data_IF_334105859924
#
_entry.id   IF_334105859924
#
_cell.length_a   1.000
_cell.length_b   1.000
_cell.length_c   1.000
_cell.angle_alpha   90.00
_cell.angle_beta   90.00
_cell.angle_gamma   90.00
#
_symmetry.space_group_name_H-M   'P 1'
#
loop_
_entity.id
_entity.type
_entity.pdbx_description
1 polymer ?
#
# COMPACT_ATOMS: atom_id res chain seq x y z
N UNK A 1 -38.59 -19.33 14.24
CA UNK A 1 -39.42 -18.66 15.37
C UNK A 1 -38.64 -17.93 16.03
N UNK A 2 -38.54 -16.52 16.53
CA UNK A 2 -37.17 -16.16 17.31
C UNK A 2 -37.86 -15.98 18.20
N UNK A 3 -37.17 -16.72 19.61
CA UNK A 3 -37.08 -16.64 21.20
C UNK A 3 -36.03 -15.42 21.56
N UNK A 4 -37.02 -14.65 22.31
CA UNK A 4 -36.15 -13.39 22.86
C UNK A 4 -34.99 -14.00 24.21
N UNK A 5 -34.06 -13.26 23.53
CA UNK A 5 -32.87 -13.61 24.54
C UNK A 5 -32.65 -11.94 25.32
N UNK A 6 -32.84 -12.16 26.52
CA UNK A 6 -32.53 -10.59 27.38
C UNK A 6 -30.66 -10.66 27.51
N UNK A 7 -30.40 -10.43 26.53
CA UNK A 7 -29.11 -9.49 26.63
C UNK A 7 -29.20 -8.75 25.37
N UNK A 8 -28.17 -7.52 25.64
CA UNK A 8 -27.83 -6.26 24.50
C UNK A 8 -26.92 -7.78 23.52
N UNK A 9 -27.33 -7.33 21.92
CA UNK A 9 -27.20 -8.19 21.19
C UNK A 9 -25.69 -8.24 21.04
N UNK A 10 -24.94 -8.86 20.68
CA UNK A 10 -23.44 -8.85 20.31
C UNK A 10 -23.08 -7.81 19.40
N UNK A 11 -21.98 -6.74 19.59
CA UNK A 11 -21.87 -5.57 18.71
C UNK A 11 -21.09 -6.08 17.54
N UNK A 12 -21.92 -6.99 16.88
CA UNK A 12 -21.68 -7.59 15.48
C UNK A 12 -21.70 -6.19 14.86
N UNK A 13 -21.10 -6.27 13.61
CA UNK A 13 -20.82 -5.55 11.88
C UNK A 13 -20.85 -6.39 10.79
N UNK A 14 -20.12 -7.38 11.17
CA UNK A 14 -20.27 -8.55 9.77
C UNK A 14 -20.90 -9.13 10.02
N UNK A 15 -21.43 -9.95 8.96
CA UNK A 15 -21.90 -11.32 9.07
C UNK A 15 -21.37 -12.38 9.64
N UNK A 16 -22.55 -12.78 10.83
CA UNK A 16 -22.63 -13.47 11.96
C UNK A 16 -23.41 -15.01 11.73
N UNK A 17 -23.11 -15.80 12.91
CA UNK A 17 -23.80 -16.74 12.50
C UNK A 17 -23.60 -17.86 14.05
N UNK A 18 -24.39 -18.47 14.74
CA UNK A 18 -24.06 -19.20 15.96
C UNK A 18 -23.92 -20.21 15.54
N UNK A 19 -23.20 -21.04 16.22
CA UNK A 19 -22.27 -22.42 16.01
C UNK A 19 -22.11 -23.13 17.23
N UNK A 20 -22.17 -24.27 17.03
CA UNK A 20 -21.56 -25.43 17.93
C UNK A 20 -20.34 -25.55 18.47
N UNK A 21 -19.82 -24.99 19.19
CA UNK A 21 -18.23 -24.81 19.40
C UNK A 21 -17.87 -26.38 19.75
N UNK A 22 -16.64 -27.17 19.07
CA UNK A 22 -16.01 -28.34 19.90
C UNK A 22 -15.09 -28.44 20.76
N UNK A 23 -14.01 -27.94 20.95
CA UNK A 23 -13.10 -27.36 21.58
C UNK A 23 -11.84 -26.25 21.39
N UNK A 24 -11.33 -25.80 22.80
CA UNK A 24 -10.29 -24.81 22.59
C UNK A 24 -8.72 -25.63 22.40
N UNK A 25 -8.47 -24.66 21.29
CA UNK A 25 -7.06 -25.68 20.74
C UNK A 25 -5.78 -24.72 21.41
N UNK A 26 -6.04 -23.58 21.08
CA UNK A 26 -4.99 -22.42 21.74
C UNK A 26 -5.76 -21.31 22.23
N UNK A 27 -4.85 -20.27 22.70
CA UNK A 27 -5.64 -18.86 22.80
C UNK A 27 -6.00 -18.18 21.69
N UNK A 28 -5.72 -18.57 20.91
CA UNK A 28 -6.10 -17.86 19.24
C UNK A 28 -6.61 -18.80 18.50
N UNK A 29 -6.80 -20.30 18.98
CA UNK A 29 -7.75 -21.35 17.75
C UNK A 29 -8.59 -21.87 18.13
N UNK A 30 -9.86 -22.16 17.99
CA UNK A 30 -10.51 -22.86 18.47
C UNK A 30 -11.65 -23.57 17.18
N UNK A 31 -12.17 -25.15 17.45
CA UNK A 31 -12.84 -25.72 16.92
C UNK A 31 -14.64 -25.63 17.08
N UNK A 32 -14.71 -25.40 15.86
CA UNK A 32 -16.60 -25.10 16.07
C UNK A 32 -17.35 -25.91 14.83
N UNK A 33 -18.18 -26.52 14.98
CA UNK A 33 -19.19 -26.80 13.71
C UNK A 33 -19.86 -25.95 12.72
N UNK A 34 -19.29 -25.53 11.74
CA UNK A 34 -20.14 -24.79 10.62
C UNK A 34 -21.37 -25.17 10.19
N UNK A 35 -22.15 -24.02 9.73
CA UNK A 35 -23.52 -24.45 9.41
C UNK A 35 -23.70 -25.35 8.14
N UNK A 36 -24.93 -26.45 8.79
CA UNK A 36 -24.93 -27.35 8.02
C UNK A 36 -23.98 -28.62 7.59
N UNK A 37 -22.74 -28.67 8.78
CA UNK A 37 -21.75 -29.30 8.83
C UNK A 37 -21.99 -30.36 9.58
N UNK A 38 -21.27 -31.54 9.28
CA UNK A 38 -21.20 -32.38 10.67
C UNK A 38 -19.29 -32.81 11.20
N UNK A 39 -18.56 -31.77 10.65
CA UNK A 39 -17.47 -31.85 11.03
C UNK A 39 -16.89 -30.40 11.85
N UNK A 40 -16.14 -30.48 12.72
CA UNK A 40 -15.83 -29.10 13.02
C UNK A 40 -14.18 -29.07 12.70
N UNK A 41 -14.35 -27.84 11.96
CA UNK A 41 -13.39 -26.93 11.22
C UNK A 41 -12.18 -26.35 12.56
N UNK A 42 -11.23 -25.89 12.18
CA UNK A 42 -10.31 -25.01 12.73
C UNK A 42 -10.65 -23.34 12.62
N UNK A 43 -11.31 -22.87 13.32
CA UNK A 43 -11.24 -21.34 13.14
C UNK A 43 -10.37 -20.57 13.81
N UNK A 44 -9.81 -19.81 13.36
CA UNK A 44 -8.39 -18.75 13.48
C UNK A 44 -8.67 -17.64 14.11
N UNK A 45 -8.60 -17.47 15.17
CA UNK A 45 -9.20 -16.18 15.66
C UNK A 45 -8.60 -14.69 15.26
N UNK A 46 -9.24 -13.73 14.11
CA UNK A 46 -8.56 -12.82 14.17
C UNK A 46 -8.11 -11.76 14.48
N UNK A 47 -7.46 -10.81 14.74
CA UNK A 47 -6.29 -9.89 15.52
C UNK A 47 -6.49 -10.13 16.56
N UNK A 48 -5.93 -11.81 17.21
CA UNK A 48 -5.23 -12.14 17.88
C UNK A 48 -3.65 -12.87 17.17
N UNK A 49 -2.54 -13.00 18.29
CA UNK A 49 -1.21 -13.50 18.27
C UNK A 49 -0.74 -14.02 19.81
N UNK A 50 -1.47 -15.17 19.90
CA UNK A 50 -1.30 -15.63 21.83
C UNK A 50 0.11 -15.81 21.37
N UNK A 51 0.95 -15.69 22.54
CA UNK A 51 2.13 -16.59 22.24
C UNK A 51 1.82 -18.37 22.62
N UNK A 52 3.02 -19.20 21.56
CA UNK A 52 2.70 -20.45 21.58
C UNK A 52 2.22 -21.71 23.38
N UNK A 53 1.63 -22.27 23.14
CA UNK A 53 1.23 -22.72 24.41
C UNK A 53 2.17 -24.26 24.35
N UNK A 54 2.25 -24.56 22.77
CA UNK A 54 3.37 -25.62 22.91
C UNK A 54 4.40 -24.67 21.61
N UNK A 55 6.27 -25.74 21.50
CA UNK A 55 6.97 -25.56 20.52
C UNK A 55 6.09 -25.87 19.18
N UNK A 56 5.38 -25.31 18.16
CA UNK A 56 5.37 -25.61 17.33
C UNK A 56 6.42 -24.54 15.71
N UNK A 57 7.20 -25.20 15.36
CA UNK A 57 7.62 -24.34 14.35
C UNK A 57 8.85 -22.90 14.79
N UNK A 58 8.72 -22.16 14.59
CA UNK A 58 10.18 -20.99 14.84
C UNK A 58 9.72 -20.15 16.27
N UNK A 59 8.52 -20.32 16.69
CA UNK A 59 7.90 -19.59 17.96
C UNK A 59 7.84 -20.40 18.91
N UNK A 60 8.69 -19.69 20.00
CA UNK A 60 9.09 -20.29 20.88
C UNK A 60 7.77 -20.61 22.09
N UNK A 61 7.60 -21.38 22.79
CA UNK A 61 6.34 -21.27 23.68
C UNK A 61 6.92 -20.82 25.07
N UNK A 62 5.55 -20.39 25.49
CA UNK A 62 6.34 -19.63 26.70
C UNK A 62 4.99 -19.91 27.94
N UNK A 63 5.12 -19.59 29.17
CA UNK A 63 4.44 -19.80 30.10
C UNK A 63 2.80 -18.93 29.98
N UNK A 64 3.24 -17.81 29.21
CA UNK A 64 2.38 -16.83 28.90
C UNK A 64 0.98 -17.67 27.80
N UNK A 65 1.88 -18.34 27.07
CA UNK A 65 0.83 -18.87 25.46
C UNK A 65 0.40 -20.10 26.33
N UNK A 66 0.76 -20.78 27.26
CA UNK A 66 -0.26 -21.77 28.17
C UNK A 66 -1.26 -21.14 28.89
N UNK A 67 -0.92 -19.57 29.35
CA UNK A 67 -1.81 -18.85 30.39
C UNK A 67 -2.73 -18.86 29.30
N UNK A 68 -2.79 -18.01 28.47
CA UNK A 68 -3.97 -17.63 27.27
C UNK A 68 -4.68 -18.98 26.86
N UNK A 69 -4.12 -19.71 26.76
CA UNK A 69 -5.05 -21.28 26.34
C UNK A 69 -6.00 -21.48 27.49
N UNK A 70 -5.35 -21.68 28.57
CA UNK A 70 -5.75 -21.94 29.82
C UNK A 70 -7.01 -21.30 30.36
N UNK A 71 -7.13 -19.81 29.69
CA UNK A 71 -7.65 -18.68 30.19
C UNK A 71 -9.18 -19.07 28.84
N UNK A 72 -8.45 -19.38 27.73
CA UNK A 72 -9.41 -19.50 26.59
C UNK A 72 -10.58 -21.11 26.80
N UNK A 73 -9.81 -21.62 27.38
CA UNK A 73 -10.78 -22.98 27.63
C UNK A 73 -11.69 -22.68 29.00
N UNK A 74 -11.92 -21.67 30.01
CA UNK A 74 -12.46 -21.05 30.75
C UNK A 74 -13.30 -20.09 30.53
N UNK A 75 -12.96 -19.02 29.57
CA UNK A 75 -13.58 -18.11 28.95
C UNK A 75 -14.64 -18.72 28.14
N UNK A 76 -14.59 -19.92 27.26
CA UNK A 76 -15.82 -20.86 26.33
C UNK A 76 -16.38 -21.56 27.65
N UNK A 77 -15.69 -22.12 28.91
CA UNK A 77 -16.29 -23.55 29.32
C UNK A 77 -18.23 -23.57 29.42
N UNK A 78 -18.39 -22.58 30.23
CA UNK A 78 -19.98 -22.59 30.05
C UNK A 78 -20.88 -22.14 28.88
N UNK A 79 -20.30 -22.13 27.89
CA UNK A 79 -21.21 -22.22 26.78
C UNK A 79 -20.43 -23.48 25.47
N UNK A 80 -21.76 -24.43 24.92
CA UNK A 80 -21.60 -25.06 23.97
C UNK A 80 -21.70 -24.08 22.69
N UNK A 81 -22.10 -23.47 22.80
CA UNK A 81 -22.30 -22.64 21.32
C UNK A 81 -21.43 -20.72 21.08
N UNK A 82 -21.27 -20.53 20.29
CA UNK A 82 -20.36 -19.32 20.30
C UNK A 82 -21.28 -18.95 18.58
N UNK A 83 -20.77 -17.51 18.85
CA UNK A 83 -21.17 -16.46 17.78
C UNK A 83 -19.82 -16.41 16.82
N UNK A 84 -20.00 -16.73 15.66
CA UNK A 84 -18.57 -16.20 14.84
C UNK A 84 -19.21 -15.18 14.09
N UNK A 85 -18.31 -14.08 13.71
CA UNK A 85 -18.06 -13.03 13.04
C UNK A 85 -17.49 -13.49 11.75
N UNK A 86 -17.80 -12.97 10.48
CA UNK A 86 -16.26 -12.26 9.71
C UNK A 86 -16.46 -11.44 9.04
N UNK A 87 -15.35 -11.10 8.46
CA UNK A 87 -14.93 -9.73 8.64
C UNK A 87 -15.52 -9.40 6.87
N UNK A 88 -16.75 -9.42 6.62
CA UNK A 88 -17.74 -8.99 5.91
C UNK A 88 -19.03 -8.97 5.83
N UNK A 89 -19.61 -8.49 4.91
CA UNK A 89 -21.45 -8.22 5.33
C UNK A 89 -22.04 -9.36 4.41
N UNK A 90 -21.08 -10.43 3.34
CA UNK A 90 -21.44 -11.07 2.67
C UNK A 90 -22.53 -11.93 3.12
N UNK A 91 -23.43 -13.17 2.16
CA UNK A 91 -23.95 -13.98 2.62
C UNK A 91 -22.97 -15.01 3.55
N UNK A 92 -23.78 -15.98 4.63
CA UNK A 92 -23.04 -16.74 5.19
C UNK A 92 -22.01 -17.87 4.80
N UNK A 93 -23.26 -18.18 3.47
CA UNK A 93 -22.76 -19.28 2.30
C UNK A 93 -21.37 -18.88 1.42
N UNK A 94 -21.04 -17.74 1.31
CA UNK A 94 -20.37 -16.65 1.34
C UNK A 94 -19.02 -16.27 1.66
N UNK A 95 -18.95 -16.05 2.73
CA UNK A 95 -18.50 -16.01 4.01
C UNK A 95 -17.80 -17.51 4.14
N UNK A 96 -18.40 -18.58 4.27
CA UNK A 96 -17.85 -19.56 4.26
C UNK A 96 -16.57 -19.57 4.06
N UNK A 97 -16.72 -19.89 2.27
CA UNK A 97 -15.99 -19.87 1.26
C UNK A 97 -14.91 -18.79 1.26
N UNK A 98 -15.41 -17.81 1.53
CA UNK A 98 -14.09 -16.45 0.79
C UNK A 98 -13.57 -16.53 2.44
N UNK A 99 -13.85 -16.39 3.57
CA UNK A 99 -12.98 -15.88 4.38
C UNK A 99 -12.29 -17.02 5.37
N UNK A 100 -11.33 -17.94 4.31
CA UNK A 100 -10.57 -18.53 4.80
C UNK A 100 -8.74 -18.37 4.79
N UNK A 101 -8.03 -18.84 5.59
CA UNK A 101 -6.31 -18.85 5.37
C UNK A 101 -5.89 -19.44 4.65
N UNK A 102 -4.73 -19.55 4.81
CA UNK A 102 -3.91 -20.36 3.48
C UNK A 102 -4.00 -21.87 3.72
N UNK A 103 -4.02 -21.77 5.18
CA UNK A 103 -4.15 -23.53 5.70
C UNK A 103 -5.37 -23.78 6.18
N UNK A 104 -6.38 -23.11 4.71
CA UNK A 104 -8.07 -23.90 5.22
C UNK A 104 -9.15 -23.39 6.13
N UNK A 105 -8.14 -22.67 7.57
CA UNK A 105 -8.34 -22.30 8.47
C UNK A 105 -9.66 -21.26 8.53
N UNK A 106 -11.35 -21.47 8.71
CA UNK A 106 -12.02 -19.97 8.73
C UNK A 106 -11.11 -19.14 10.06
N UNK A 107 -11.45 -17.87 8.95
CA UNK A 107 -11.17 -16.25 9.57
C UNK A 107 -12.27 -15.57 9.91
N UNK A 108 -11.84 -15.78 11.67
CA UNK A 108 -13.20 -14.94 12.54
C UNK A 108 -12.96 -14.61 13.25
N UNK A 109 -13.98 -13.67 13.53
CA UNK A 109 -13.88 -12.75 15.41
C UNK A 109 -14.70 -14.12 16.08
N UNK A 110 -14.60 -14.15 17.37
CA UNK A 110 -15.90 -14.62 18.19
C UNK A 110 -16.50 -14.18 19.10
N UNK A 111 -17.40 -14.29 19.53
CA UNK A 111 -18.18 -13.78 20.55
C UNK A 111 -18.98 -14.41 21.09
N UNK A 112 -19.04 -14.20 22.29
CA UNK A 112 -19.77 -15.30 24.06
C UNK A 112 -21.21 -14.75 23.19
N UNK A 113 -22.06 -16.07 23.93
CA UNK A 113 -23.78 -15.62 23.22
C UNK A 113 -23.98 -14.23 24.37
N UNK A 114 -23.61 -13.90 25.65
CA UNK A 114 -23.74 -12.41 26.57
C UNK A 114 -23.24 -11.50 26.03
N UNK A 115 -22.53 -11.47 24.14
CA UNK A 115 -22.13 -10.52 23.68
C UNK A 115 -20.47 -9.92 23.77
N UNK A 116 -20.17 -10.39 25.13
CA UNK A 116 -18.34 -10.61 24.87
C UNK A 116 -17.50 -10.87 23.98
N UNK A 117 -16.88 -9.76 23.33
CA UNK A 117 -15.85 -10.48 21.79
C UNK A 117 -14.52 -10.87 22.37
N UNK A 118 -14.21 -12.19 22.38
CA UNK A 118 -13.06 -12.41 22.56
C UNK A 118 -11.98 -12.41 22.49
N UNK A 119 -11.42 -11.45 21.27
CA UNK A 119 -10.34 -11.02 20.71
C UNK A 119 -9.91 -9.46 21.35
N UNK A 120 -10.93 -8.86 21.61
CA UNK A 120 -10.83 -7.22 22.63
C UNK A 120 -10.56 -7.86 23.76
N UNK A 121 -11.24 -8.41 24.27
CA UNK A 121 -11.10 -9.01 25.45
C UNK A 121 -9.90 -9.90 26.12
N UNK A 122 -9.42 -10.97 25.20
CA UNK A 122 -7.71 -10.99 25.33
C UNK A 122 -6.50 -10.25 25.30
N UNK A 123 -6.72 -9.34 24.51
CA UNK A 123 -6.02 -8.36 24.19
C UNK A 123 -5.86 -6.89 25.31
N UNK A 124 -7.09 -6.61 26.09
CA UNK A 124 -7.25 -6.08 26.83
C UNK A 124 -6.89 -6.50 28.57
N UNK A 125 -7.02 -7.95 28.37
CA UNK A 125 -6.03 -8.49 29.26
C UNK A 125 -4.30 -9.11 29.08
N UNK A 126 -3.84 -8.31 28.12
CA UNK A 126 -2.74 -8.48 27.58
C UNK A 126 -2.47 -10.21 27.37
N UNK A 127 -2.93 -10.76 27.21
CA UNK A 127 -2.54 -11.99 26.53
C UNK A 127 -2.26 -11.90 25.26
N UNK A 128 -2.60 -11.11 24.34
CA UNK A 128 -1.93 -10.88 23.15
C UNK A 128 -1.86 -9.06 22.60
N UNK A 129 -1.21 -8.37 21.79
CA UNK A 129 -1.12 -7.47 21.17
C UNK A 129 -2.75 -7.34 20.58
N UNK A 130 -2.77 -5.92 19.85
CA UNK A 130 -3.70 -5.93 18.65
C UNK A 130 -2.73 -6.76 17.51
N UNK A 131 -3.23 -8.19 16.96
CA UNK A 131 -2.86 -8.34 15.72
C UNK A 131 -2.85 -7.89 14.41
N UNK A 132 -2.27 -6.89 13.87
CA UNK A 132 -3.21 -5.99 12.98
C UNK A 132 -1.93 -6.51 11.60
N UNK A 133 -0.84 -7.73 12.07
CA UNK A 133 0.21 -7.77 10.47
C UNK A 133 -0.51 -8.05 9.23
N UNK A 134 -1.73 -8.68 9.28
CA UNK A 134 -2.54 -9.12 7.93
C UNK A 134 -3.85 -8.04 7.55
N UNK A 135 -3.68 -7.04 8.07
CA UNK A 135 -4.56 -5.74 8.04
C UNK A 135 -4.95 -5.32 9.46
N UNK A 136 -5.93 -3.91 9.35
CA UNK A 136 -5.90 -3.44 10.50
C UNK A 136 -7.94 -4.65 10.44
N UNK A 137 -8.38 -4.33 11.86
CA UNK A 137 -9.64 -5.36 11.50
C UNK A 137 -10.84 -4.44 10.47
N UNK A 138 -11.34 -5.21 9.39
CA UNK A 138 -12.15 -4.50 8.41
C UNK A 138 -13.03 -3.72 8.90
N UNK A 139 -13.66 -3.35 10.55
CA UNK A 139 -14.84 -2.50 10.64
C UNK A 139 -13.73 -1.96 11.07
N UNK A 140 -14.28 -0.41 11.57
CA UNK A 140 -13.52 0.58 12.14
C UNK A 140 -13.93 0.54 13.70
N UNK A 141 -14.83 0.01 14.08
CA UNK A 141 -15.42 0.43 15.12
C UNK A 141 -14.20 -1.37 16.20
N UNK A 142 -14.44 -1.79 15.45
CA UNK A 142 -13.22 -3.20 16.04
C UNK A 142 -12.23 -2.55 15.84
N UNK A 143 -11.63 -1.98 14.79
CA UNK A 143 -9.71 -1.34 15.10
C UNK A 143 -10.00 -0.68 15.85
N UNK A 144 -10.77 0.67 16.11
CA UNK A 144 -10.72 1.58 17.20
C UNK A 144 -10.82 0.45 18.70
N UNK A 145 -11.90 -0.48 18.72
CA UNK A 145 -12.00 -1.38 20.37
C UNK A 145 -10.31 -1.84 20.53
N UNK A 146 -9.77 -2.56 19.40
CA UNK A 146 -8.70 -3.30 19.91
C UNK A 146 -7.48 -2.70 20.12
N UNK A 147 -7.33 -1.29 19.39
CA UNK A 147 -6.19 -0.24 20.11
C UNK A 147 -6.48 0.71 21.46
N UNK A 148 -7.90 0.99 21.58
CA UNK A 148 -8.43 0.72 23.07
C UNK A 148 -7.83 -0.24 24.39
N UNK A 149 -8.33 -1.51 23.73
CA UNK A 149 -7.62 -2.15 24.53
C UNK A 149 -6.45 -2.28 24.61
N UNK A 150 -5.66 -2.92 23.15
CA UNK A 150 -4.29 -2.65 23.67
C UNK A 150 -3.47 -1.74 24.29
N UNK A 151 -3.57 -0.03 24.02
CA UNK A 151 -3.32 1.00 25.32
C UNK A 151 -3.66 0.49 26.52
N UNK A 152 -4.89 -0.10 26.72
CA UNK A 152 -4.91 0.08 28.12
C UNK A 152 -4.22 -1.24 28.62
N UNK A 153 -3.68 -2.52 28.06
CA UNK A 153 -3.10 -3.48 28.92
C UNK A 153 -1.91 -3.03 28.75
N UNK A 154 -1.15 -1.89 27.90
CA UNK A 154 -0.01 -1.39 28.14
C UNK A 154 0.35 -1.02 29.28
N UNK A 155 -0.65 0.58 29.37
CA UNK A 155 -0.84 1.43 30.59
C UNK A 155 -0.76 0.67 31.96
N UNK A 156 -1.07 -0.60 31.72
CA UNK A 156 -1.07 -0.99 33.28
C UNK A 156 0.16 -2.05 33.91
N UNK A 157 0.69 -2.35 32.38
CA UNK A 157 2.09 -3.37 31.99
C UNK A 157 1.77 -4.70 32.31
N UNK A 158 0.71 -4.99 31.40
CA UNK A 158 -0.42 -6.43 32.25
C UNK A 158 -0.02 -7.93 30.93
N UNK A 159 0.89 -8.80 30.89
CA UNK A 159 0.98 -10.02 30.35
C UNK A 159 2.16 -9.86 29.04
N UNK A 160 1.90 -9.82 28.16
CA UNK A 160 2.44 -9.31 27.29
C UNK A 160 3.23 -8.28 26.92
N UNK A 161 2.70 -7.30 27.54
CA UNK A 161 3.30 -5.79 27.95
C UNK A 161 4.41 -5.93 29.66
N UNK A 162 4.58 -7.09 29.98
CA UNK A 162 5.69 -7.23 31.31
C UNK A 162 6.34 -8.73 30.85
N UNK A 163 6.91 -8.80 30.29
CA UNK A 163 7.11 -10.38 29.81
C UNK A 163 8.22 -10.89 30.41
N UNK A 164 8.83 -9.83 31.18
CA UNK A 164 10.00 -10.44 32.12
C UNK A 164 9.12 -11.27 33.66
N UNK A 165 7.75 -10.69 33.83
CA UNK A 165 7.02 -10.86 35.12
C UNK A 165 6.36 -12.44 34.60
N UNK A 166 5.74 -12.55 33.22
CA UNK A 166 4.79 -13.76 33.18
C UNK A 166 5.65 -14.24 32.37
N UNK A 167 6.71 -14.72 31.61
CA UNK A 167 7.53 -15.51 30.84
C UNK A 167 9.30 -15.92 30.90
N UNK A 168 10.06 -14.37 32.54
CA UNK A 168 11.30 -14.95 32.50
C UNK A 168 11.75 -14.15 31.50
N UNK A 169 12.26 -15.15 31.15
CA UNK A 169 13.50 -14.94 30.02
C UNK A 169 13.10 -15.23 28.25
N UNK A 170 12.05 -15.97 28.06
CA UNK A 170 11.54 -15.71 26.90
C UNK A 170 10.52 -14.82 26.30
N UNK A 171 11.43 -13.33 25.80
CA UNK A 171 11.14 -12.31 25.10
C UNK A 171 11.03 -11.86 23.66
N UNK A 172 9.39 -11.93 23.30
CA UNK A 172 9.63 -11.29 21.96
C UNK A 172 9.84 -9.69 22.03
N UNK A 173 9.89 -9.17 20.43
CA UNK A 173 9.79 -7.63 21.08
C UNK A 173 8.85 -7.32 20.17
N UNK A 174 7.94 -6.73 21.24
CA UNK A 174 6.10 -6.21 20.62
C UNK A 174 6.01 -5.04 20.55
N UNK A 175 7.22 -4.42 20.91
CA UNK A 175 7.53 -3.12 20.06
C UNK A 175 7.99 -3.10 18.69
N UNK A 176 8.76 -3.76 18.34
CA UNK A 176 9.36 -4.17 16.72
C UNK A 176 8.51 -4.36 16.19
N UNK A 177 7.83 -5.79 16.68
CA UNK A 177 6.39 -6.10 15.77
C UNK A 177 5.79 -5.41 15.66
N UNK A 178 4.66 -4.82 16.42
CA UNK A 178 3.89 -4.03 16.53
C UNK A 178 3.86 -2.76 15.38
N UNK A 179 4.97 -2.46 15.50
CA UNK A 179 5.77 -0.97 14.43
C UNK A 179 5.73 -1.75 13.23
N UNK A 180 6.06 -3.27 13.06
CA UNK A 180 6.47 -3.80 11.94
C UNK A 180 4.66 -4.06 11.59
N UNK A 181 3.93 -4.61 12.45
CA UNK A 181 2.65 -5.18 11.88
C UNK A 181 1.81 -3.84 11.45
N UNK A 182 1.63 -2.72 12.32
CA UNK A 182 1.39 -1.69 11.94
C UNK A 182 1.64 -0.90 10.18
N UNK A 183 3.03 -1.03 10.32
CA UNK A 183 3.51 -0.91 8.38
C UNK A 183 2.35 -1.36 7.98
N UNK A 184 2.46 -2.76 7.83
CA UNK A 184 1.62 -3.68 7.03
C UNK A 184 0.22 -3.23 6.58
N UNK A 185 -0.27 -3.34 7.89
CA UNK A 185 -1.41 -3.03 8.03
C UNK A 185 -1.76 -1.40 7.46
N UNK A 186 -1.29 -0.33 7.24
CA UNK A 186 -1.40 0.57 6.54
C UNK A 186 -1.59 0.51 5.73
N UNK A 187 -0.22 -0.23 5.01
CA UNK A 187 -0.23 -0.84 3.29
C UNK A 187 -1.75 -1.61 2.81
N UNK A 188 -2.49 -2.35 3.54
CA UNK A 188 -3.09 -3.34 3.42
C UNK A 188 -4.33 -2.37 3.16
N UNK A 189 -4.47 -1.13 3.85
CA UNK A 189 -5.46 -0.41 4.37
C UNK A 189 -5.94 0.66 3.10
N UNK A 190 -4.24 0.91 2.61
CA UNK A 190 -4.45 1.65 1.18
C UNK A 190 -4.82 1.07 0.13
N UNK A 191 -4.23 -0.06 0.34
CA UNK A 191 -5.12 -0.99 -1.16
C UNK A 191 -6.59 -1.22 -0.75
N UNK A 192 -7.29 -1.85 0.13
CA UNK A 192 -8.80 -1.71 0.42
C UNK A 192 -9.05 0.09 0.11
N UNK A 193 -8.56 1.44 0.53
CA UNK A 193 -8.98 2.61 -0.04
C UNK A 193 -9.26 2.99 -1.60
N UNK A 194 -8.28 1.71 -2.13
CA UNK A 194 -7.96 2.34 -3.59
C UNK A 194 -9.00 1.12 -4.20
N UNK A 195 -9.02 0.42 -3.71
CA UNK A 195 -10.28 -1.03 -4.58
C UNK A 195 -11.75 -0.20 -4.39
N UNK A 196 -12.04 0.41 -2.83
CA UNK A 196 -13.28 1.37 -2.42
C UNK A 196 -13.11 3.04 -3.69
N UNK A 197 -12.68 3.12 -4.18
CA UNK A 197 -12.49 4.29 -5.08
C UNK A 197 -12.83 4.08 -6.26
N UNK A 198 -12.62 2.43 -6.49
CA UNK A 198 -12.81 1.76 -7.88
C UNK A 198 -11.68 1.95 -8.81
N UNK A 199 -9.99 1.97 -7.99
CA UNK A 199 -9.30 1.50 -8.85
C UNK A 199 -9.07 -0.09 -8.60
N UNK A 200 -8.62 -0.35 -10.38
CA UNK A 200 -8.93 -2.24 -10.81
C UNK A 200 -7.57 -2.52 -10.14
N UNK A 201 -7.16 -3.51 -9.35
CA UNK A 201 -6.27 -4.07 -8.95
C UNK A 201 -6.76 -5.73 -7.89
N UNK A 202 -6.39 -6.41 -8.75
CA UNK A 202 -6.35 -7.63 -7.78
C UNK A 202 -5.74 -8.40 -7.02
N UNK A 203 -6.23 -8.67 -6.07
CA UNK A 203 -6.12 -9.74 -5.00
C UNK A 203 -5.87 -11.04 -5.73
N UNK A 204 -4.50 -11.69 -5.60
CA UNK A 204 -4.17 -13.27 -5.82
C UNK A 204 -5.28 -14.27 -5.13
N UNK A 205 -5.77 -14.28 -4.17
CA UNK A 205 -6.65 -15.01 -3.52
C UNK A 205 -8.11 -15.21 -3.80
N UNK A 206 -8.15 -13.72 -3.54
CA UNK A 206 -9.93 -13.30 -3.48
C UNK A 206 -10.42 -12.92 -5.05
N UNK A 207 -9.72 -12.73 -5.68
CA UNK A 207 -9.85 -12.48 -6.79
C UNK A 207 -9.15 -13.79 -8.00
N UNK A 208 -8.77 -14.51 -7.94
CA UNK A 208 -8.20 -15.63 -8.09
C UNK A 208 -9.06 -16.16 -9.79
N UNK A 209 -9.80 -16.25 -10.02
CA UNK A 209 -11.09 -16.79 -11.11
C UNK A 209 -10.71 -15.59 -12.13
N UNK A 210 -10.81 -13.86 -11.58
CA UNK A 210 -10.83 -12.95 -12.68
C UNK A 210 -9.14 -13.15 -13.25
N UNK A 211 -8.70 -13.63 -12.56
CA UNK A 211 -6.95 -14.00 -12.90
C UNK A 211 -6.77 -14.62 -13.77
N UNK A 212 -7.76 -16.22 -13.44
CA UNK A 212 -7.50 -16.53 -14.76
C UNK A 212 -7.77 -16.29 -16.09
N UNK A 213 -9.19 -15.46 -15.97
CA UNK A 213 -10.08 -15.06 -17.24
C UNK A 213 -9.10 -14.29 -17.74
N UNK A 214 -8.27 -13.59 -17.05
CA UNK A 214 -7.31 -12.16 -17.54
C UNK A 214 -5.96 -12.66 -18.28
N UNK A 215 -5.40 -13.50 -17.44
CA UNK A 215 -4.45 -14.77 -18.12
C UNK A 215 -4.98 -15.54 -19.21
N UNK A 216 -6.20 -16.10 -19.53
CA UNK A 216 -6.65 -16.62 -20.63
C UNK A 216 -6.26 -16.10 -22.09
N UNK A 217 -6.76 -14.30 -21.63
CA UNK A 217 -6.54 -13.06 -22.35
C UNK A 217 -5.41 -12.72 -22.40
N UNK A 218 -4.47 -13.09 -22.15
CA UNK A 218 -2.91 -12.67 -22.01
C UNK A 218 -2.62 -11.14 -21.61
N UNK A 219 -3.55 -10.59 -20.45
CA UNK A 219 -3.37 -9.23 -20.34
C UNK A 219 -2.68 -8.33 -19.48
N UNK A 220 -2.12 -7.55 -19.94
CA UNK A 220 -1.63 -7.03 -18.50
C UNK A 220 -2.35 -6.16 -17.17
N UNK A 221 -1.96 -6.71 -16.00
CA UNK A 221 -3.34 -6.50 -14.89
C UNK A 221 -2.02 -5.61 -13.58
N UNK A 222 -2.73 -5.37 -12.36
CA UNK A 222 -2.11 -5.02 -11.55
C UNK A 222 -2.69 -5.53 -10.33
N UNK A 223 -1.40 -6.87 -9.68
CA UNK A 223 -1.59 -7.07 -8.57
C UNK A 223 -1.53 -6.58 -6.98
N UNK A 224 -2.05 -6.86 -6.46
CA UNK A 224 -1.31 -6.68 -4.58
C UNK A 224 -1.40 -7.49 -4.59
N UNK A 225 -0.15 -8.01 -3.81
CA UNK A 225 0.24 -8.96 -3.07
C UNK A 225 1.57 -9.14 -1.90
N UNK A 226 2.23 -9.96 -1.38
CA UNK A 226 3.51 -10.35 -0.43
C UNK A 226 4.22 -10.97 -1.27
N UNK A 227 5.08 -10.75 -1.09
CA UNK A 227 6.55 -12.01 -1.79
C UNK A 227 7.33 -12.31 -0.57
N UNK A 228 7.09 -13.29 -0.19
CA UNK A 228 7.65 -14.41 0.91
C UNK A 228 9.55 -15.10 0.50
N UNK A 229 9.11 -15.59 -1.14
CA UNK A 229 10.73 -16.01 -1.14
C UNK A 229 10.71 -15.90 -2.55
N UNK A 230 12.11 -15.94 -3.50
CA UNK A 230 12.12 -15.76 -4.76
C UNK A 230 13.23 -17.05 -4.70
N UNK A 231 13.18 -18.02 -5.99
CA UNK A 231 14.06 -18.80 -6.45
C UNK A 231 14.23 -18.71 -7.99
N UNK A 232 15.55 -18.64 -8.14
CA UNK A 232 16.49 -18.73 -9.03
C UNK A 232 16.43 -19.99 -9.92
N UNK A 233 16.34 -20.20 -11.48
CA UNK A 233 15.93 -21.32 -12.43
C UNK A 233 16.68 -21.23 -13.65
N UNK A 234 17.72 -22.34 -13.77
CA UNK A 234 18.78 -22.20 -15.34
C UNK A 234 17.83 -23.81 -16.33
N UNK A 235 17.57 -22.79 -17.61
CA UNK A 235 17.06 -23.73 -18.20
C UNK A 235 18.23 -24.50 -18.92
N UNK A 236 17.88 -25.44 -19.72
CA UNK A 236 18.96 -26.55 -20.33
C UNK A 236 19.90 -25.42 -21.17
N UNK A 237 19.43 -24.65 -22.20
CA UNK A 237 19.70 -23.66 -22.79
C UNK A 237 20.41 -22.63 -22.13
N UNK A 238 20.71 -22.89 -20.67
CA UNK A 238 21.22 -21.15 -20.01
C UNK A 238 20.73 -20.09 -19.42
N UNK A 239 19.62 -19.86 -20.01
CA UNK A 239 18.84 -18.71 -19.52
C UNK A 239 18.41 -18.69 -18.26
N UNK A 240 18.58 -17.70 -17.47
CA UNK A 240 18.77 -18.01 -16.20
C UNK A 240 17.29 -16.90 -15.81
N UNK A 241 15.78 -17.62 -15.08
CA UNK A 241 14.99 -17.14 -14.46
C UNK A 241 14.65 -17.34 -13.40
N UNK A 242 13.77 -16.19 -12.63
CA UNK A 242 13.15 -16.20 -11.23
C UNK A 242 12.10 -16.60 -11.15
N UNK A 243 11.46 -17.24 -10.66
CA UNK A 243 9.65 -17.58 -9.93
C UNK A 243 9.75 -16.84 -7.97
N UNK A 244 8.49 -16.50 -8.12
CA UNK A 244 8.40 -16.09 -6.39
C UNK A 244 6.99 -16.56 -6.93
N UNK A 245 6.18 -17.98 -5.50
CA UNK A 245 5.19 -18.56 -4.93
C UNK A 245 4.17 -16.93 -4.37
N UNK A 246 3.41 -16.66 -4.85
CA UNK A 246 2.25 -15.89 -4.25
C UNK A 246 0.67 -16.18 -3.94
N UNK A 247 0.68 -17.62 -4.72
CA UNK A 247 -0.59 -17.77 -4.25
C UNK A 247 -0.56 -18.92 -3.68
N UNK A 248 -1.81 -19.43 -3.03
CA UNK A 248 -2.25 -20.96 -2.21
C UNK A 248 -1.53 -22.06 -3.03
N UNK A 249 -1.70 -23.66 -2.82
CA UNK A 249 -1.96 -24.77 -3.58
C UNK A 249 -3.58 -24.91 -4.31
N UNK A 250 -4.51 -24.74 -4.16
CA UNK A 250 -5.84 -24.53 -4.60
C UNK A 250 -5.82 -22.98 -5.96
N UNK A 251 -4.97 -22.42 -5.64
CA UNK A 251 -5.13 -20.60 -5.96
C UNK A 251 -3.73 -20.33 -6.45
N UNK A 252 -2.57 -21.31 -7.25
CA UNK A 252 -1.75 -20.97 -7.39
C UNK A 252 -1.07 -20.12 -8.44
N UNK A 253 -0.83 -19.27 -7.79
CA UNK A 253 -0.03 -17.78 -8.86
C UNK A 253 1.06 -17.40 -8.46
N UNK A 254 2.00 -17.26 -9.77
CA UNK A 254 3.67 -17.36 -9.73
C UNK A 254 4.12 -15.40 -10.19
N UNK A 255 4.84 -15.12 -9.98
CA UNK A 255 5.49 -14.21 -10.57
C UNK A 255 6.49 -14.53 -11.11
N UNK A 256 7.06 -14.44 -12.34
CA UNK A 256 8.35 -14.73 -13.19
C UNK A 256 9.07 -13.57 -13.92
N UNK A 257 10.05 -13.89 -13.49
CA UNK A 257 11.35 -12.75 -13.87
C UNK A 257 11.99 -13.32 -15.29
N UNK A 258 12.12 -13.13 -16.54
CA UNK A 258 12.54 -13.82 -17.52
C UNK A 258 13.97 -14.04 -17.48
N UNK A 259 14.80 -13.06 -17.41
CA UNK A 259 16.32 -12.55 -17.74
C UNK A 259 16.55 -12.02 -16.11
N UNK A 260 16.62 -13.18 -15.15
CA UNK A 260 17.15 -13.25 -14.12
C UNK A 260 18.11 -12.31 -14.00
N UNK A 261 19.28 -12.60 -14.32
CA UNK A 261 20.93 -12.63 -14.52
C UNK A 261 21.23 -11.16 -15.19
N UNK A 262 20.12 -10.75 -16.35
CA UNK A 262 20.29 -9.47 -16.74
C UNK A 262 20.51 -8.17 -15.75
N UNK A 263 20.86 -7.21 -15.56
CA UNK A 263 20.77 -5.65 -15.30
C UNK A 263 19.61 -5.18 -14.05
N UNK A 264 18.45 -5.81 -14.92
CA UNK A 264 17.18 -5.25 -14.90
C UNK A 264 17.02 -6.33 -13.96
N UNK A 265 16.84 -7.32 -14.31
CA UNK A 265 16.72 -8.63 -13.33
C UNK A 265 17.11 -9.08 -12.05
N UNK A 266 18.73 -8.79 -12.02
CA UNK A 266 19.32 -8.50 -11.21
C UNK A 266 18.51 -7.32 -10.01
N UNK A 267 18.14 -6.34 -10.48
CA UNK A 267 17.75 -4.95 -10.00
C UNK A 267 16.08 -5.31 -9.54
N UNK A 268 15.35 -6.14 -9.94
CA UNK A 268 14.27 -6.51 -9.73
C UNK A 268 14.33 -7.32 -8.23
N UNK A 269 15.40 -8.53 -8.30
CA UNK A 269 15.70 -9.39 -7.91
C UNK A 269 16.02 -9.08 -6.35
N UNK A 270 16.94 -7.75 -6.30
CA UNK A 270 17.51 -7.19 -4.81
C UNK A 270 16.22 -6.27 -4.00
N UNK A 271 15.57 -5.66 -5.13
CA UNK A 271 14.00 -4.74 -4.81
C UNK A 271 13.19 -6.24 -4.07
N UNK A 272 13.14 -7.42 -4.49
CA UNK A 272 12.40 -8.24 -3.39
C UNK A 272 12.78 -8.82 -2.33
N UNK A 273 14.11 -9.05 -2.56
CA UNK A 273 15.39 -9.40 -1.27
C UNK A 273 15.50 -8.11 -0.25
N UNK A 274 15.32 -7.25 -0.78
CA UNK A 274 16.31 -5.67 0.37
C UNK A 274 14.47 -5.04 1.01
N UNK A 275 13.69 -4.96 -0.03
CA UNK A 275 12.58 -4.22 0.33
C UNK A 275 11.15 -5.55 0.65
N UNK A 276 10.69 -6.34 0.33
CA UNK A 276 9.31 -6.93 0.05
C UNK A 276 9.74 -8.10 1.22
N UNK A 277 10.72 -8.87 0.84
CA UNK A 277 10.98 -10.56 1.34
C UNK A 277 11.55 -9.89 2.98
N UNK A 278 10.47 -9.82 4.06
CA UNK A 278 10.98 -9.96 5.11
C UNK A 278 10.29 -10.93 6.26
N UNK A 279 10.91 -11.21 7.48
CA UNK A 279 10.77 -11.94 8.32
C UNK A 279 10.10 -11.09 9.72
N UNK A 280 9.87 -11.64 11.10
CA UNK A 280 9.90 -11.02 12.33
C UNK A 280 11.11 -11.06 12.98
N UNK A 281 11.93 -11.26 12.66
CA UNK A 281 13.51 -11.02 13.15
C UNK A 281 14.12 -10.51 12.14
N UNK A 282 13.66 -9.71 10.74
CA UNK A 282 14.21 -9.01 9.99
C UNK A 282 13.00 -8.43 9.00
N UNK A 283 12.46 -7.40 9.60
CA UNK A 283 11.22 -6.58 9.20
C UNK A 283 11.55 -6.16 7.86
N UNK A 284 10.60 -5.84 6.90
CA UNK A 284 10.51 -5.38 5.65
C UNK A 284 9.43 -5.39 4.84
N UNK A 285 8.94 -4.42 4.00
CA UNK A 285 7.53 -4.24 3.88
C UNK A 285 6.39 -5.18 3.28
N UNK A 286 6.94 -6.26 3.00
CA UNK A 286 6.26 -7.08 2.69
C UNK A 286 5.43 -7.38 1.58
N UNK A 287 4.29 -6.44 1.21
CA UNK A 287 3.66 -6.18 0.33
C UNK A 287 4.15 -4.73 -0.59
N UNK A 288 3.30 -5.31 -2.07
CA UNK A 288 4.01 -4.53 -2.68
C UNK A 288 2.80 -4.39 -3.63
N UNK A 289 2.47 -3.75 -4.99
CA UNK A 289 1.96 -3.74 -6.00
C UNK A 289 2.58 -4.20 -7.10
N UNK A 290 1.74 -5.12 -7.92
CA UNK A 290 3.10 -5.87 -9.16
C UNK A 290 2.30 -5.71 -10.73
N UNK A 291 2.74 -5.00 -11.38
CA UNK A 291 2.04 -4.77 -12.90
C UNK A 291 2.89 -5.72 -13.79
N UNK A 292 1.72 -6.56 -14.80
CA UNK A 292 2.73 -7.70 -15.35
C UNK A 292 1.57 -8.59 -16.28
N UNK A 293 1.75 -8.73 -17.37
CA UNK A 293 1.14 -10.01 -18.24
C UNK A 293 0.61 -10.83 -17.59
N UNK A 294 -0.63 -11.70 -17.41
CA UNK A 294 -0.94 -12.46 -16.95
C UNK A 294 -1.10 -14.13 -18.32
N UNK A 295 0.01 -15.20 -17.80
CA UNK A 295 -0.45 -15.88 -18.74
C UNK A 295 -1.12 -17.78 -17.60
N UNK A 296 -1.32 -18.51 -18.45
CA UNK A 296 -1.78 -19.72 -17.77
C UNK A 296 -0.54 -20.63 -17.28
N UNK A 297 -0.83 -21.07 -16.18
CA UNK A 297 0.36 -21.86 -16.31
C UNK A 297 -0.24 -23.40 -14.97
N UNK A 298 -0.11 -24.10 -16.16
CA UNK A 298 -1.10 -25.51 -15.11
C UNK A 298 -2.34 -24.76 -15.07
N UNK A 299 -2.52 -25.29 -13.78
CA UNK A 299 -3.87 -25.29 -13.02
C UNK A 299 -4.10 -23.51 -12.04
N UNK A 300 -3.03 -22.75 -12.78
CA UNK A 300 -2.44 -21.48 -11.73
C UNK A 300 -2.19 -20.62 -12.91
N UNK A 301 -1.98 -19.52 -12.40
CA UNK A 301 -1.89 -18.17 -13.22
C UNK A 301 0.15 -17.65 -12.70
N UNK A 302 0.42 -16.90 -14.13
CA UNK A 302 1.90 -16.60 -14.07
C UNK A 302 1.78 -14.97 -14.38
N UNK A 303 2.43 -14.24 -13.63
CA UNK A 303 2.88 -12.70 -13.53
C UNK A 303 4.14 -12.63 -14.23
N UNK A 304 4.21 -12.18 -15.51
CA UNK A 304 6.00 -11.79 -16.21
C UNK A 304 6.26 -10.36 -15.57
N UNK A 305 7.18 -10.32 -14.85
CA UNK A 305 7.76 -8.48 -14.80
C UNK A 305 9.03 -9.16 -15.08
N UNK A 306 9.17 -8.07 -15.95
CA UNK A 306 10.23 -7.66 -16.92
C UNK A 306 10.95 -6.13 -16.63
N UNK A 307 10.60 -5.51 -15.74
CA UNK A 307 11.09 -3.95 -15.57
C UNK A 307 10.96 -3.66 -13.84
N UNK A 308 11.94 -2.74 -13.63
CA UNK A 308 12.10 -2.29 -12.44
C UNK A 308 10.82 -1.90 -11.85
N UNK A 309 9.95 -0.60 -12.86
CA UNK A 309 8.95 -0.06 -12.13
C UNK A 309 7.18 -1.19 -12.19
N UNK A 310 7.61 -1.80 -12.87
CA UNK A 310 6.29 -3.50 -12.73
C UNK A 310 6.44 -3.03 -11.11
N UNK A 311 7.16 -3.37 -10.60
CA UNK A 311 7.81 -3.17 -8.78
C UNK A 311 7.03 -2.40 -7.72
N UNK A 312 5.80 -1.59 -7.67
CA UNK A 312 5.57 -0.45 -7.39
C UNK A 312 5.11 -0.60 -5.55
N UNK A 313 5.62 0.29 -4.99
CA UNK A 313 4.87 0.32 -3.40
C UNK A 313 3.46 1.05 -3.39
N UNK A 314 3.35 1.70 -4.07
CA UNK A 314 2.09 2.47 -4.18
C UNK A 314 1.90 2.72 -5.47
N UNK A 315 0.30 2.63 -6.27
CA UNK A 315 -0.03 2.91 -7.71
C UNK A 315 -0.33 4.21 -8.06
N UNK A 316 0.13 5.21 -7.45
CA UNK A 316 0.38 6.45 -7.97
C UNK A 316 1.90 6.58 -9.16
N UNK A 317 3.07 5.51 -8.16
CA UNK A 317 4.19 5.48 -8.80
C UNK A 317 3.95 4.40 -10.05
N UNK A 318 2.67 4.50 -10.50
CA UNK A 318 2.89 3.98 -11.94
C UNK A 318 2.82 4.92 -12.99
N UNK A 319 2.23 6.20 -12.71
CA UNK A 319 2.02 7.23 -13.29
C UNK A 319 2.81 7.81 -13.89
N UNK A 320 3.57 8.08 -12.60
CA UNK A 320 4.87 8.88 -12.20
C UNK A 320 6.20 8.33 -12.77
N UNK A 321 5.71 6.62 -12.94
CA UNK A 321 7.49 5.96 -13.22
C UNK A 321 7.38 5.57 -14.78
N UNK A 322 5.84 5.86 -15.21
CA UNK A 322 5.85 5.72 -16.63
C UNK A 322 6.37 7.28 -17.48
N UNK A 323 6.19 8.01 -16.50
CA UNK A 323 6.31 9.52 -17.25
C UNK A 323 7.77 9.81 -17.40
N UNK A 324 8.17 9.32 -16.52
CA UNK A 324 10.20 9.08 -16.67
C UNK A 324 10.78 8.29 -17.47
N UNK A 325 10.28 7.35 -17.46
CA UNK A 325 10.49 5.82 -18.67
C UNK A 325 10.63 6.14 -19.66
N UNK A 326 8.98 7.31 -20.33
CA UNK A 326 9.13 7.92 -21.58
C UNK A 326 9.93 8.76 -22.06
N UNK A 327 10.03 9.93 -21.08
CA UNK A 327 11.59 10.54 -21.27
C UNK A 327 12.89 10.41 -21.08
N UNK A 328 13.40 8.92 -20.42
CA UNK A 328 14.04 8.81 -21.16
C UNK A 328 14.74 8.11 -22.09
N UNK A 329 13.47 7.18 -22.48
CA UNK A 329 13.71 6.45 -24.03
C UNK A 329 13.46 7.56 -25.35
N UNK A 330 12.69 8.67 -24.88
CA UNK A 330 12.91 10.28 -25.94
C UNK A 330 13.97 10.95 -25.48
N UNK A 331 15.14 10.80 -24.65
CA UNK A 331 16.54 11.20 -24.58
C UNK A 331 17.40 10.09 -25.30
N UNK A 332 17.00 9.05 -24.75
CA UNK A 332 17.97 7.86 -25.67
C UNK A 332 18.12 7.68 -27.09
N UNK A 333 16.56 7.64 -27.77
CA UNK A 333 16.58 7.75 -29.37
C UNK A 333 16.53 9.06 -29.65
N UNK A 334 16.95 10.06 -29.02
CA UNK A 334 17.61 12.00 -29.48
C UNK A 334 18.92 11.35 -29.49
N UNK A 335 19.70 10.43 -28.67
CA UNK A 335 21.56 10.52 -28.71
C UNK A 335 21.04 9.84 -29.84
N UNK A 336 20.53 8.44 -29.72
CA UNK A 336 21.23 7.52 -31.16
C UNK A 336 20.84 8.21 -32.60
N UNK A 337 19.55 8.87 -32.69
CA UNK A 337 19.84 9.98 -33.78
C UNK A 337 20.69 11.11 -34.12
N UNK A 338 21.28 11.26 -32.98
CA UNK A 338 22.42 12.58 -32.80
C UNK A 338 23.99 11.84 -33.29
N UNK A 339 23.67 10.42 -32.73
CA UNK A 339 24.93 9.70 -33.00
C UNK A 339 25.41 9.25 -34.54
N UNK A 340 24.27 9.03 -35.23
CA UNK A 340 24.21 8.59 -36.50
C UNK A 340 24.70 10.15 -37.49
N UNK A 341 24.39 11.07 -37.46
CA UNK A 341 25.17 11.94 -38.18
C UNK A 341 26.11 12.78 -37.96
N UNK A 342 27.03 11.95 -37.64
CA UNK A 342 28.42 12.30 -37.68
C UNK A 342 29.51 11.17 -38.46
N UNK A 343 28.83 11.51 -39.83
CA UNK A 343 30.13 10.95 -41.03
C UNK A 343 29.63 11.56 -42.49
N UNK A 344 30.54 12.74 -43.25
CA UNK A 344 30.66 13.15 -44.18
C UNK A 344 29.20 13.19 -45.32
N UNK A 345 29.08 14.42 -46.04
CA UNK A 345 29.75 15.78 -46.67
C UNK A 345 28.82 16.05 -47.59
N UNK A 346 29.13 17.70 -48.00
CA UNK A 346 29.13 18.07 -49.00
C UNK A 346 27.97 17.87 -49.93
N UNK A 347 27.08 18.97 -50.50
CA UNK A 347 26.85 19.32 -51.76
C UNK A 347 25.49 20.87 -51.77
N UNK A 348 25.77 22.03 -52.31
CA UNK A 348 24.16 22.59 -52.54
C UNK A 348 23.84 22.44 -53.48
N UNK A 349 22.18 22.41 -53.60
CA UNK A 349 21.20 23.62 -54.17
C UNK A 349 20.23 23.95 -53.91
N UNK A 350 19.23 24.96 -53.99
CA UNK A 350 18.78 25.79 -54.20
C UNK A 350 17.17 25.39 -54.68
N UNK A 351 16.32 26.05 -54.06
CA UNK A 351 14.97 26.69 -54.75
C UNK A 351 13.64 26.71 -53.87
N UNK A 352 12.71 27.69 -54.64
CA UNK A 352 11.52 28.10 -53.32
C UNK A 352 10.26 27.77 -53.34
N UNK A 353 9.63 27.65 -52.28
CA UNK A 353 7.96 28.19 -51.97
C UNK A 353 6.71 28.08 -53.26
N UNK A 354 5.78 28.09 -52.68
CA UNK A 354 4.61 27.80 -51.23
C UNK A 354 3.43 27.51 -51.39
N UNK A 355 2.94 27.59 -50.09
CA UNK A 355 1.30 27.45 -49.81
C UNK A 355 0.87 26.89 -49.10
N UNK A 356 0.32 26.93 -47.87
CA UNK A 356 -0.53 26.26 -46.91
C UNK A 356 -1.97 26.32 -47.27
N UNK A 357 -2.63 25.46 -46.67
CA UNK A 357 -3.78 25.86 -45.70
C UNK A 357 -4.78 24.14 -45.42
N UNK A 358 -4.23 23.82 -44.26
CA UNK A 358 -5.32 23.42 -43.37
C UNK A 358 -4.69 23.35 -41.98
N UNK A 359 -5.38 24.47 -41.00
CA UNK A 359 -5.22 24.70 -39.91
C UNK A 359 -5.25 23.48 -39.02
N UNK A 360 -3.81 23.47 -37.96
CA UNK A 360 -3.77 22.63 -36.85
C UNK A 360 -3.17 23.48 -35.70
N UNK A 361 -4.15 23.87 -35.13
CA UNK A 361 -3.24 24.47 -33.68
C UNK A 361 -2.82 23.54 -33.12
N UNK A 362 -1.44 23.46 -33.44
CA UNK A 362 0.03 23.27 -32.81
C UNK A 362 0.69 24.45 -32.62
N UNK A 363 0.47 24.75 -31.12
CA UNK A 363 1.72 25.89 -30.61
C UNK A 363 2.30 25.76 -29.57
N UNK A 364 3.54 25.27 -29.76
CA UNK A 364 4.06 24.75 -29.16
C UNK A 364 4.33 25.43 -27.45
N UNK A 365 3.95 24.49 -26.40
CA UNK A 365 4.13 24.83 -25.18
C UNK A 365 5.13 25.03 -24.74
N UNK A 366 5.67 25.85 -24.80
CA UNK A 366 7.28 26.90 -23.76
C UNK A 366 6.92 26.29 -22.36
N UNK A 367 8.25 25.64 -22.13
CA UNK A 367 8.26 25.40 -20.98
C UNK A 367 7.93 26.44 -20.18
N UNK A 368 7.13 26.46 -18.53
CA UNK A 368 7.01 27.36 -17.54
C UNK A 368 7.85 27.36 -16.07
N UNK A 369 8.18 28.00 -15.44
CA UNK A 369 8.47 27.52 -14.48
C UNK A 369 8.53 28.88 -13.84
N UNK A 370 9.00 28.69 -12.15
CA UNK A 370 9.51 29.54 -11.24
C UNK A 370 10.65 30.42 -11.28
N UNK A 371 10.73 31.65 -11.79
CA UNK A 371 12.10 32.53 -11.82
C UNK A 371 12.41 32.79 -10.40
N UNK A 372 11.53 33.28 -9.62
CA UNK A 372 11.09 34.07 -8.16
C UNK A 372 10.41 34.01 -7.14
N UNK A 373 10.75 34.32 -5.94
CA UNK A 373 9.80 34.15 -5.28
C UNK A 373 10.30 35.41 -3.76
N UNK A 374 8.93 36.07 -3.45
CA UNK A 374 9.04 36.88 -2.19
C UNK A 374 8.74 36.45 -0.84
N UNK A 375 9.26 35.82 -0.24
CA UNK A 375 8.56 34.76 1.25
C UNK A 375 8.57 36.33 2.19
N UNK A 376 9.46 36.87 1.90
CA UNK A 376 9.00 38.07 2.93
C UNK A 376 9.22 39.43 2.71
N UNK A 377 8.44 39.78 2.39
CA UNK A 377 7.98 41.44 2.28
C UNK A 377 8.58 42.36 3.22
N UNK A 378 8.70 43.47 2.71
CA UNK A 378 8.92 44.60 3.84
C UNK A 378 6.89 45.05 4.49
N UNK A 379 7.18 44.83 5.56
CA UNK A 379 6.10 45.32 6.57
C UNK A 379 4.94 43.93 6.48
N UNK A 380 3.68 43.98 6.07
CA UNK A 380 3.13 42.71 6.76
C UNK A 380 3.15 41.45 5.23
N UNK A 381 3.31 40.60 5.47
CA UNK A 381 3.57 39.29 4.58
C UNK A 381 2.32 39.10 3.93
N UNK A 382 0.91 39.00 4.77
CA UNK A 382 -0.01 38.44 4.54
C UNK A 382 -0.64 39.55 2.76
N UNK A 383 -0.90 38.85 2.39
CA UNK A 383 -1.26 39.19 0.89
C UNK A 383 -0.04 39.92 -0.01
N UNK A 384 1.36 40.13 0.55
CA UNK A 384 2.28 40.61 -0.06
C UNK A 384 3.58 39.34 -0.88
N UNK A 385 3.15 38.13 -0.44
CA UNK A 385 4.08 37.26 -0.73
C UNK A 385 3.93 37.55 -2.26
N UNK A 386 5.11 37.02 -2.91
CA UNK A 386 4.85 36.95 -4.62
C UNK A 386 5.69 35.80 -4.74
N UNK A 387 4.99 35.22 -5.95
CA UNK A 387 5.78 34.29 -6.95
C UNK A 387 5.91 34.81 -8.67
N UNK A 388 7.08 34.62 -9.15
CA UNK A 388 7.27 35.00 -10.53
C UNK A 388 7.55 34.12 -11.14
N UNK A 389 6.32 33.71 -12.50
CA UNK A 389 6.67 32.78 -13.36
C UNK A 389 7.38 33.40 -14.77
N UNK A 390 7.51 32.57 -15.26
CA UNK A 390 8.05 33.12 -16.87
C UNK A 390 8.44 31.58 -17.92
N UNK A 391 7.96 31.91 -19.36
CA UNK A 391 7.72 30.47 -19.99
C UNK A 391 8.53 31.06 -21.40
N UNK A 392 9.18 30.05 -21.44
CA UNK A 392 10.20 29.75 -22.54
C UNK A 392 9.35 28.94 -24.30
N UNK A 393 8.86 29.99 -24.72
CA UNK A 393 8.50 29.96 -26.28
C UNK A 393 7.52 30.14 -26.88
N UNK A 394 6.59 31.07 -25.94
CA UNK A 394 5.79 31.58 -26.12
C UNK A 394 4.35 31.95 -24.61
N UNK A 395 3.12 32.77 -25.37
CA UNK A 395 2.40 33.13 -24.36
C UNK A 395 1.86 31.68 -23.67
N UNK A 396 1.99 31.30 -22.52
CA UNK A 396 1.29 29.91 -21.65
C UNK A 396 0.14 30.47 -20.98
N UNK A 397 -1.22 30.00 -21.27
CA UNK A 397 -2.59 30.45 -20.64
C UNK A 397 -2.54 29.22 -19.23
N UNK A 398 -2.07 29.99 -18.22
CA UNK A 398 -2.23 29.05 -16.40
C UNK A 398 -3.54 28.80 -16.22
N UNK A 399 -4.75 28.64 -17.11
CA UNK A 399 -6.17 28.31 -16.27
C UNK A 399 -5.53 27.15 -16.09
N UNK A 400 -5.92 26.20 -14.86
CA UNK A 400 -5.83 25.37 -14.06
C UNK A 400 -4.55 24.69 -13.84
N UNK A 401 -3.62 26.03 -13.82
CA UNK A 401 -2.47 25.72 -13.20
C UNK A 401 -2.46 25.90 -11.58
N UNK A 402 -1.94 25.42 -10.86
CA UNK A 402 -1.58 25.65 -9.31
C UNK A 402 -0.59 25.73 -8.73
N UNK A 403 -0.36 26.70 -7.82
CA UNK A 403 1.00 25.82 -6.39
C UNK A 403 0.76 25.81 -5.11
N UNK A 404 1.53 24.68 -5.48
CA UNK A 404 1.17 23.77 -4.14
C UNK A 404 2.55 24.06 -2.87
N UNK A 405 2.28 23.75 -1.54
CA UNK A 405 3.64 23.93 -0.77
C UNK A 405 3.89 22.34 -0.49
N UNK A 406 4.82 22.08 0.25
CA UNK A 406 5.25 20.84 0.86
C UNK A 406 4.27 20.35 1.76
N UNK A 407 3.85 20.95 2.82
CA UNK A 407 2.43 21.40 3.56
C UNK A 407 1.05 20.55 3.02
N UNK A 408 1.04 21.00 2.23
CA UNK A 408 0.00 21.02 0.92
C UNK A 408 -0.93 21.95 0.67
N UNK A 409 -0.70 22.92 1.13
CA UNK A 409 -1.75 24.65 0.80
C UNK A 409 -1.82 24.77 -0.50
N UNK A 410 -2.71 24.99 -1.29
CA UNK A 410 -2.28 25.24 -2.93
C UNK A 410 -3.37 26.68 -3.09
N UNK A 411 -3.09 27.74 -4.77
CA UNK A 411 -3.26 28.51 -4.78
C UNK A 411 -3.43 28.18 -6.61
N UNK A 412 -4.67 28.70 -6.89
CA UNK A 412 -4.80 28.43 -8.61
C UNK A 412 -4.31 29.54 -9.07
N UNK A 413 -3.93 28.99 -10.12
CA UNK A 413 -2.85 30.63 -11.21
C UNK A 413 -4.13 31.23 -12.34
N UNK A 414 -4.09 32.37 -12.62
CA UNK A 414 -4.99 32.70 -13.34
C UNK A 414 -4.03 33.55 -14.49
N UNK A 415 -5.15 33.73 -15.63
CA UNK A 415 -4.26 34.52 -16.83
C UNK A 415 -3.25 33.90 -17.52
N UNK A 416 -2.14 34.92 -18.19
CA UNK A 416 -1.42 33.73 -19.31
C UNK A 416 0.27 34.41 -18.59
N UNK A 417 1.00 33.96 -19.02
CA UNK A 417 3.06 33.67 -18.95
C UNK A 417 3.18 34.33 -19.93
N UNK A 418 4.40 34.72 -20.28
CA UNK A 418 5.33 35.12 -21.70
C UNK A 418 7.12 35.00 -21.06
N UNK A 419 7.84 35.32 -21.72
CA UNK A 419 9.21 35.25 -21.61
C UNK A 419 9.61 36.58 -20.70
N UNK A 420 8.76 37.56 -20.54
CA UNK A 420 8.49 38.51 -19.62
C UNK A 420 8.57 38.57 -18.24
N UNK A 421 7.94 37.04 -18.12
CA UNK A 421 7.57 37.07 -16.92
C UNK A 421 6.21 37.42 -16.55
N UNK A 422 5.59 36.90 -15.05
CA UNK A 422 4.15 37.17 -14.33
C UNK A 422 4.57 37.28 -13.09
N UNK A 423 4.27 38.41 -12.21
CA UNK A 423 4.72 38.37 -10.79
C UNK A 423 3.49 37.96 -10.23
N UNK A 424 2.91 37.26 -9.60
CA UNK A 424 1.86 36.66 -8.78
C UNK A 424 1.59 36.91 -7.10
N UNK A 425 0.83 38.11 -6.30
CA UNK A 425 0.57 37.91 -4.98
C UNK A 425 0.01 36.56 -4.69
N UNK A 426 0.52 35.97 -3.73
CA UNK A 426 -0.60 34.94 -2.81
C UNK A 426 -1.15 35.21 -2.14
N UNK A 427 -2.42 35.13 -2.47
CA UNK A 427 -3.50 35.15 -1.73
C UNK A 427 -4.45 33.87 -1.17
N UNK A 428 -5.14 33.74 -0.02
CA UNK A 428 -5.89 32.59 0.45
C UNK A 428 -4.60 32.12 1.37
N UNK A 429 -5.00 30.42 1.35
CA UNK A 429 -4.28 29.84 2.29
C UNK A 429 -2.84 29.50 1.95
N UNK A 430 -2.18 29.64 0.97
CA UNK A 430 -0.78 29.26 0.07
C UNK A 430 0.18 30.06 1.21
N UNK A 431 1.14 30.03 1.79
CA UNK A 431 1.90 30.52 2.57
C UNK A 431 3.07 30.05 1.88
N UNK A 432 4.22 31.01 2.30
CA UNK A 432 5.64 30.82 1.87
C UNK A 432 6.15 31.45 3.14
N UNK A 433 6.74 30.62 4.06
CA UNK A 433 7.29 30.83 4.96
C UNK A 433 8.65 31.52 5.14
N UNK A 434 8.89 32.75 6.35
CA UNK A 434 10.30 33.69 5.94
C UNK A 434 11.11 32.36 7.03
N UNK A 435 11.02 31.07 6.91
CA UNK A 435 11.97 30.14 7.60
C UNK A 435 12.52 29.43 6.72
N UNK A 436 11.85 29.47 5.59
CA UNK A 436 12.30 28.78 4.32
C UNK A 436 11.11 27.58 3.77
N UNK A 437 11.20 27.17 2.67
CA UNK A 437 9.90 26.30 2.23
C UNK A 437 10.46 25.22 0.84
N UNK A 438 9.03 24.81 0.25
CA UNK A 438 9.37 24.10 -1.24
C UNK A 438 8.16 24.57 -1.39
N UNK A 439 8.06 25.18 -3.04
CA UNK A 439 7.03 25.88 -3.60
C UNK A 439 7.03 24.73 -5.31
N UNK A 440 5.75 24.44 -5.12
CA UNK A 440 5.69 23.45 -6.50
C UNK A 440 4.80 24.32 -7.52
N UNK A 441 5.36 23.98 -8.62
CA UNK A 441 4.37 24.75 -9.85
C UNK A 441 3.63 23.21 -10.67
N UNK A 442 2.23 23.87 -10.64
CA UNK A 442 1.40 22.06 -10.84
C UNK A 442 0.74 22.71 -12.49
N UNK A 443 0.61 22.08 -13.25
CA UNK A 443 0.24 22.40 -14.99
C UNK A 443 -1.35 21.99 -14.66
N UNK A 444 -2.32 22.51 -15.96
CA UNK A 444 -3.62 22.28 -15.91
C UNK A 444 -3.62 20.80 -15.91
N UNK A 445 -2.84 19.84 -16.18
CA UNK A 445 -3.20 18.23 -16.18
C UNK A 445 -2.99 17.93 -14.89
N UNK A 446 -2.43 18.43 -14.02
CA UNK A 446 -2.12 17.89 -12.39
C UNK A 446 -0.74 17.61 -12.12
N UNK A 447 -0.15 17.73 -13.57
CA UNK A 447 1.59 17.38 -13.14
C UNK A 447 2.36 18.75 -12.94
N UNK A 448 3.62 18.38 -11.83
CA UNK A 448 4.21 19.30 -11.38
C UNK A 448 5.64 19.35 -12.77
N UNK A 449 5.60 20.35 -12.55
CA UNK A 449 6.62 21.19 -13.57
C UNK A 449 7.64 21.81 -13.24
N UNK A 450 7.52 22.64 -12.40
CA UNK A 450 9.00 22.85 -11.63
C UNK A 450 8.60 22.80 -9.87
N UNK A 451 9.42 23.06 -9.35
CA UNK A 451 9.67 23.30 -7.89
C UNK A 451 11.11 24.51 -7.23
N UNK A 452 11.04 25.06 -6.61
CA UNK A 452 11.98 25.38 -5.92
C UNK A 452 12.17 25.72 -4.09
N UNK A 453 13.06 25.50 -3.66
CA UNK A 453 13.05 25.66 -2.40
C UNK A 453 14.21 26.56 -1.81
N UNK A 454 13.86 26.94 -0.63
CA UNK A 454 14.50 27.92 -0.62
C UNK A 454 14.56 27.89 1.56
N UNK A 455 15.67 28.15 1.84
CA UNK A 455 15.96 28.56 3.81
C UNK A 455 15.58 29.57 4.14
N UNK A 456 16.03 29.97 5.35
CA UNK A 456 15.76 31.13 6.32
C UNK A 456 16.81 32.02 6.16
N UNK A 457 18.09 31.50 5.44
CA UNK A 457 19.32 32.67 5.04
C UNK A 457 18.51 33.29 3.80
N UNK A 458 18.14 32.96 2.72
CA UNK A 458 17.53 33.64 1.57
C UNK A 458 16.22 33.96 1.28
N UNK A 459 15.31 34.04 2.72
CA UNK A 459 14.34 34.79 2.94
C UNK A 459 14.76 35.99 4.04
N UNK A 460 15.44 36.77 3.22
CA UNK A 460 15.59 38.22 3.78
C UNK A 460 14.74 39.10 3.45
N UNK A 461 14.64 40.06 4.72
CA UNK A 461 13.22 40.62 4.43
C UNK A 461 13.28 41.85 3.28
N UNK A 462 12.52 41.94 2.18
CA UNK A 462 11.99 42.99 1.24
C UNK A 462 12.92 42.25 -0.01
N UNK A 463 14.19 41.26 0.62
CA UNK A 463 14.57 39.98 -0.95
C UNK A 463 14.29 39.34 -1.53
N UNK A 464 14.03 39.35 -2.82
CA UNK A 464 13.64 38.00 -3.72
C UNK A 464 14.58 37.30 -4.24
N UNK A 465 14.18 36.15 -4.23
CA UNK A 465 15.19 34.89 -4.25
C UNK A 465 14.63 34.54 -5.47
N UNK A 466 16.37 34.33 -6.13
CA UNK A 466 16.24 34.36 -8.02
C UNK A 466 16.20 32.42 -8.27
N UNK A 467 15.60 31.89 -8.99
CA UNK A 467 15.69 30.68 -9.83
C UNK A 467 16.12 30.56 -10.96
N UNK A 468 17.19 29.95 -11.69
CA UNK A 468 17.82 29.81 -12.87
C UNK A 468 16.90 29.24 -13.52
#
# INVERSE_FOLDING_TARGET
MPQNDNGAPPKVQGTYVRVRKSLVVDGDTVRAYPPNSEKAESLRILSLDTEESFKFGSKPSTPWGKAAKDYAKQFFSDQDEIIIEFPGNESVEECLVKYRGAFGRLLVWIHRLDGVEYSEHMIRLGYSPYYNKYGNAEFEAHHRRFMLAERDAQMIAIGVWDQQRVNGRVIRDYAKLCTWWSLRAGIIDRYRANRKSGVVVYNTRKDFQKLREEAEKRTSVTIFTEIRDVRRSSSEEGNVSATASIGTDDRPVQIYVPDADSKVGEQILELFRTRYIGTEYSPRRGYCYLRGELTTAGNGVRMTVERTFDVMDELWMADEMYAVSTVVQQVETRQESNGSKRRKTDTKDSAENPSEKKRRVTSGAGRVRISKLLPNPVGIDRGNETVTLVATGGEVNLRGWLLRTKSGARSSLEGSVTQEGKTINLSGNLRLANTGGTVMLIDAAGVEVHEVSYNKADATEGAEIRFN
#
